data_IF_326108202406
#
_entry.id   IF_326108202406
#
_cell.length_a   1.000
_cell.length_b   1.000
_cell.length_c   1.000
_cell.angle_alpha   90.00
_cell.angle_beta   90.00
_cell.angle_gamma   90.00
#
_symmetry.space_group_name_H-M   'P 1'
#
loop_
_entity.id
_entity.type
_entity.pdbx_description
1 polymer ?
#
# COMPACT_ATOMS: atom_id res chain seq x y z
N UNK A 1 21.89 -22.32 -22.17
CA UNK A 1 21.00 -20.92 -22.14
C UNK A 1 21.13 -20.42 -21.24
N UNK A 2 21.40 -18.70 -21.45
CA UNK A 2 21.03 -17.98 -20.27
C UNK A 2 20.18 -17.63 -19.43
N UNK A 3 19.93 -17.89 -18.20
CA UNK A 3 18.99 -17.73 -17.91
C UNK A 3 18.71 -15.99 -17.45
N UNK A 4 17.66 -15.46 -18.30
CA UNK A 4 17.49 -13.89 -17.89
C UNK A 4 16.92 -14.05 -16.20
N UNK A 5 17.99 -12.89 -15.66
CA UNK A 5 17.79 -12.33 -14.30
C UNK A 5 17.25 -11.19 -13.98
N UNK A 6 16.52 -10.55 -13.30
CA UNK A 6 16.18 -9.50 -12.74
C UNK A 6 16.03 -9.32 -11.40
N UNK A 7 17.03 -7.82 -11.07
CA UNK A 7 17.01 -7.27 -9.78
C UNK A 7 15.54 -6.82 -9.36
N UNK A 8 15.51 -6.88 -8.58
CA UNK A 8 13.80 -6.55 -7.77
C UNK A 8 14.12 -5.59 -6.70
N UNK A 9 14.03 -4.71 -6.79
CA UNK A 9 14.46 -3.57 -4.98
C UNK A 9 13.02 -3.52 -4.89
N UNK A 10 12.27 -3.54 -3.89
CA UNK A 10 10.92 -3.35 -2.98
C UNK A 10 11.57 -2.53 -2.02
N UNK A 11 11.01 -1.27 -2.27
CA UNK A 11 11.10 -0.07 -1.21
C UNK A 11 9.75 -0.13 -0.60
N UNK A 12 9.97 -0.59 0.80
CA UNK A 12 8.87 -0.18 1.71
C UNK A 12 9.19 0.70 2.55
N UNK A 13 7.90 1.11 3.30
CA UNK A 13 8.28 1.98 4.34
C UNK A 13 9.54 1.93 5.71
N UNK A 14 9.95 0.88 6.21
CA UNK A 14 10.48 0.58 6.83
C UNK A 14 11.79 -0.40 6.52
N UNK A 15 12.02 -0.74 5.05
CA UNK A 15 13.23 -1.21 4.56
C UNK A 15 13.06 -1.55 3.42
N UNK A 16 14.02 -0.95 2.41
CA UNK A 16 14.27 -1.60 1.30
C UNK A 16 15.22 -3.29 1.37
N UNK A 17 14.14 -3.46 0.05
CA UNK A 17 14.77 -4.82 -0.11
C UNK A 17 15.40 -5.30 -1.43
N UNK A 18 16.43 -5.92 -1.60
CA UNK A 18 16.89 -6.06 -3.26
C UNK A 18 17.36 -8.02 -2.92
N UNK A 19 16.60 -8.51 -4.72
CA UNK A 19 16.92 -9.74 -4.29
C UNK A 19 16.80 -9.89 -6.12
N UNK A 20 17.26 -11.20 -6.66
CA UNK A 20 17.68 -11.58 -7.98
C UNK A 20 16.50 -12.43 -8.03
N UNK A 21 15.84 -12.50 -9.15
CA UNK A 21 15.22 -13.55 -9.96
C UNK A 21 15.37 -14.11 -10.78
N UNK A 22 15.15 -15.31 -11.18
CA UNK A 22 15.12 -15.84 -12.16
C UNK A 22 13.99 -16.00 -13.38
N UNK A 23 13.91 -16.38 -14.41
CA UNK A 23 12.67 -16.44 -15.64
C UNK A 23 11.45 -17.03 -14.98
N UNK A 24 11.85 -18.04 -14.07
CA UNK A 24 10.42 -18.54 -13.64
C UNK A 24 9.93 -17.80 -11.85
N UNK A 25 10.52 -16.71 -11.86
CA UNK A 25 10.07 -16.06 -10.61
C UNK A 25 10.50 -16.66 -9.75
N UNK A 26 11.40 -17.47 -9.66
CA UNK A 26 12.44 -17.74 -8.22
C UNK A 26 13.61 -17.01 -8.08
N UNK A 27 13.86 -16.88 -6.62
CA UNK A 27 14.68 -15.81 -6.05
C UNK A 27 15.77 -17.07 -6.05
N UNK A 28 17.01 -16.02 -6.39
CA UNK A 28 18.26 -16.76 -6.78
C UNK A 28 19.02 -16.85 -5.25
N UNK A 29 19.51 -17.74 -4.57
CA UNK A 29 20.07 -18.48 -3.65
C UNK A 29 20.96 -17.42 -3.28
N UNK A 30 21.21 -16.95 -1.81
CA UNK A 30 21.99 -15.96 -1.47
C UNK A 30 22.38 -14.40 -1.77
N UNK A 31 21.57 -14.33 -2.70
CA UNK A 31 21.33 -12.90 -2.82
C UNK A 31 19.93 -12.43 -2.26
N UNK A 32 19.99 -11.69 -1.12
CA UNK A 32 19.05 -11.46 -0.53
C UNK A 32 19.94 -9.92 0.69
N UNK A 33 19.11 -8.77 0.26
CA UNK A 33 19.58 -7.96 1.10
C UNK A 33 18.51 -7.01 1.57
N UNK A 34 18.79 -6.29 2.83
CA UNK A 34 17.79 -5.47 3.44
C UNK A 34 18.20 -4.36 4.20
N UNK A 35 18.19 -3.32 3.53
CA UNK A 35 18.50 -1.97 4.86
C UNK A 35 17.57 -1.09 4.97
N UNK A 36 17.33 -1.14 6.69
CA UNK A 36 16.60 -0.71 7.53
C UNK A 36 16.85 0.57 7.49
N UNK A 37 15.78 1.68 7.67
CA UNK A 37 15.52 3.15 8.06
C UNK A 37 14.34 3.39 8.70
N UNK A 38 14.37 4.35 9.62
CA UNK A 38 13.27 4.96 10.11
C UNK A 38 12.51 6.07 9.68
N UNK A 39 11.76 6.26 10.12
CA UNK A 39 10.53 7.65 9.81
C UNK A 39 10.90 8.82 10.28
N UNK A 40 10.82 9.54 10.07
CA UNK A 40 10.74 10.65 11.09
C UNK A 40 9.22 11.14 11.24
N UNK A 41 8.74 10.72 12.29
CA UNK A 41 6.97 10.78 12.80
C UNK A 41 7.23 12.19 13.91
N UNK A 42 6.84 13.34 13.67
CA UNK A 42 6.88 14.50 14.36
C UNK A 42 5.14 14.54 14.84
N UNK A 43 5.36 16.01 15.18
CA UNK A 43 3.90 16.32 16.10
C UNK A 43 2.92 16.90 14.99
N UNK A 44 2.22 16.98 15.14
CA UNK A 44 0.61 16.81 14.65
C UNK A 44 0.76 16.14 12.49
N UNK A 45 0.99 14.98 13.21
CA UNK A 45 0.44 13.76 12.08
C UNK A 45 1.57 13.98 10.78
N UNK A 46 2.82 15.04 11.19
CA UNK A 46 4.34 14.94 10.20
C UNK A 46 4.58 13.00 10.53
N UNK A 47 4.98 12.99 8.84
CA UNK A 47 5.55 11.74 8.86
C UNK A 47 5.89 11.35 7.73
N UNK A 48 7.60 11.76 7.19
CA UNK A 48 8.46 11.98 6.23
C UNK A 48 9.66 11.22 6.47
N UNK A 49 10.64 11.12 5.28
CA UNK A 49 11.73 10.82 5.31
C UNK A 49 12.71 11.57 4.53
N UNK A 50 14.04 11.48 5.10
CA UNK A 50 15.29 12.56 4.26
C UNK A 50 15.22 11.45 2.64
N UNK A 51 14.89 12.18 1.45
CA UNK A 51 14.83 11.27 0.29
C UNK A 51 16.56 10.96 0.09
N UNK A 52 17.16 11.74 0.44
CA UNK A 52 18.79 11.27 -0.38
C UNK A 52 18.97 10.49 0.65
N UNK A 53 18.87 10.47 1.64
CA UNK A 53 19.16 9.08 3.02
C UNK A 53 18.32 7.66 2.22
N UNK A 54 17.26 8.04 1.62
CA UNK A 54 16.92 6.91 1.14
C UNK A 54 17.62 6.17 0.06
N UNK A 55 17.14 7.21 -0.54
CA UNK A 55 18.44 6.78 -2.00
C UNK A 55 19.54 5.87 -1.69
N UNK A 56 20.85 6.48 -1.08
CA UNK A 56 21.94 6.26 -0.40
C UNK A 56 21.80 4.49 -0.04
N UNK A 57 20.74 4.26 1.15
CA UNK A 57 20.18 3.15 1.50
C UNK A 57 19.84 2.01 0.49
N UNK A 58 18.89 2.48 -0.52
CA UNK A 58 18.64 1.58 -2.03
C UNK A 58 19.44 1.33 -2.63
N UNK A 59 20.68 2.73 -2.84
CA UNK A 59 21.63 2.50 -3.66
C UNK A 59 22.55 1.24 -3.21
N UNK A 60 22.98 1.46 -1.98
CA UNK A 60 23.44 0.39 -1.08
C UNK A 60 22.98 -1.42 -1.16
N UNK A 61 22.14 -1.31 -1.16
CA UNK A 61 21.42 -2.49 -1.23
C UNK A 61 21.20 -3.03 -2.53
N UNK A 62 21.06 -2.40 -3.98
CA UNK A 62 21.19 -2.59 -5.00
C UNK A 62 22.39 -2.97 -5.79
N UNK A 63 23.68 -2.47 -5.08
CA UNK A 63 25.32 -2.24 -5.45
C UNK A 63 25.62 -3.51 -4.95
N UNK A 64 24.83 -3.92 -3.59
CA UNK A 64 25.23 -5.04 -2.69
C UNK A 64 24.50 -6.69 -3.46
N UNK A 65 22.96 -6.57 -3.65
CA UNK A 65 22.97 -7.61 -4.62
C UNK A 65 23.21 -7.88 -5.75
N UNK A 66 23.74 -6.49 -6.45
CA UNK A 66 24.68 -6.89 -8.16
C UNK A 66 25.74 -7.83 -7.38
N UNK A 67 26.49 -7.29 -6.59
CA UNK A 67 27.73 -7.91 -6.09
C UNK A 67 27.94 -9.35 -6.02
N UNK A 68 26.53 -9.47 -5.39
CA UNK A 68 26.48 -11.19 -4.56
C UNK A 68 25.94 -11.77 -5.91
N UNK A 69 25.19 -11.58 -6.82
CA UNK A 69 24.48 -12.27 -8.56
C UNK A 69 25.63 -11.90 -9.03
N UNK A 70 27.02 -11.74 -8.91
CA UNK A 70 28.08 -11.99 -10.03
C UNK A 70 28.50 -10.97 -10.95
N UNK A 71 27.49 -9.35 -10.79
CA UNK A 71 27.89 -8.52 -11.13
C UNK A 71 27.13 -7.84 -12.12
N UNK A 72 26.28 -8.92 -13.16
CA UNK A 72 25.40 -8.57 -14.09
C UNK A 72 24.06 -9.18 -13.63
N UNK A 73 23.14 -9.06 -14.32
CA UNK A 73 21.70 -8.67 -14.33
C UNK A 73 21.19 -8.18 -15.75
N UNK A 74 19.99 -9.18 -16.34
CA UNK A 74 19.52 -8.66 -17.34
C UNK A 74 18.31 -7.55 -17.74
N UNK A 75 17.88 -6.75 -16.59
CA UNK A 75 17.36 -5.56 -16.12
C UNK A 75 17.17 -5.88 -14.22
N UNK A 76 16.44 -4.22 -13.94
CA UNK A 76 16.28 -3.60 -13.18
C UNK A 76 14.95 -3.54 -12.77
N UNK A 77 14.41 -3.96 -12.13
CA UNK A 77 12.84 -3.25 -11.96
C UNK A 77 12.69 -2.69 -9.98
N UNK A 78 11.72 -1.94 -9.88
CA UNK A 78 11.67 -1.61 -8.69
C UNK A 78 10.21 -1.41 -8.46
N UNK A 79 9.90 -2.07 -7.32
CA UNK A 79 8.41 -2.19 -5.94
C UNK A 79 8.50 -0.91 -5.32
N UNK A 80 7.76 0.26 -5.22
CA UNK A 80 8.09 1.19 -4.05
C UNK A 80 6.82 1.62 -3.65
N UNK A 81 6.65 1.82 -2.30
CA UNK A 81 5.14 2.14 -2.06
C UNK A 81 4.48 3.71 -2.65
N UNK A 82 3.44 3.74 -2.88
CA UNK A 82 2.94 4.78 -3.60
C UNK A 82 2.59 5.76 -2.83
N UNK A 83 2.64 6.38 -3.30
CA UNK A 83 1.56 8.42 -2.95
C UNK A 83 2.97 9.12 -2.32
N UNK A 84 3.88 8.77 -2.20
CA UNK A 84 5.38 9.58 -2.44
C UNK A 84 5.58 10.77 -2.85
N UNK A 85 5.67 12.07 -2.10
CA UNK A 85 5.92 13.03 -2.91
C UNK A 85 6.93 13.64 -2.47
N UNK A 86 8.51 14.03 -3.14
CA UNK A 86 9.54 15.05 -3.40
C UNK A 86 9.15 16.02 -4.29
N UNK A 87 9.96 17.51 -3.88
CA UNK A 87 9.87 18.54 -3.95
C UNK A 87 11.56 18.42 -4.75
N UNK A 88 11.55 19.14 -5.76
CA UNK A 88 13.06 18.38 -6.42
C UNK A 88 13.24 19.94 -7.06
N UNK A 89 14.33 20.56 -7.53
CA UNK A 89 14.71 21.60 -8.06
C UNK A 89 15.16 21.65 -9.71
N UNK A 90 15.31 22.47 -9.90
CA UNK A 90 15.73 22.28 -11.64
C UNK A 90 17.27 21.85 -11.58
N UNK A 91 18.47 21.18 -10.66
CA UNK A 91 19.33 20.45 -10.94
C UNK A 91 19.02 18.76 -10.48
N UNK A 92 17.65 18.62 -10.24
CA UNK A 92 17.34 17.28 -10.04
C UNK A 92 17.36 16.94 -8.23
N UNK A 93 17.89 18.13 -7.21
CA UNK A 93 18.01 17.31 -6.07
C UNK A 93 16.78 17.97 -5.52
N UNK A 94 16.67 16.99 -4.37
CA UNK A 94 15.28 17.15 -3.47
C UNK A 94 15.84 18.70 -2.54
N UNK A 95 14.55 19.26 -2.46
CA UNK A 95 14.59 20.84 -1.44
C UNK A 95 13.66 20.98 -0.72
N UNK A 96 13.29 19.68 -0.03
CA UNK A 96 12.01 19.74 1.31
C UNK A 96 11.80 18.16 1.28
N UNK A 97 11.42 17.81 2.37
CA UNK A 97 11.19 15.81 2.93
C UNK A 97 10.35 15.50 1.91
N UNK A 98 10.59 14.07 2.19
CA UNK A 98 9.52 13.37 1.20
C UNK A 98 8.91 13.08 1.89
N UNK A 99 7.47 13.48 1.73
CA UNK A 99 6.20 13.21 1.92
C UNK A 99 5.47 11.89 1.91
N UNK A 100 5.59 11.28 3.22
CA UNK A 100 4.80 9.95 2.71
C UNK A 100 3.18 10.03 3.02
N UNK A 101 2.36 8.40 2.40
CA UNK A 101 0.85 8.49 2.29
C UNK A 101 0.29 8.46 4.01
N UNK A 102 1.09 8.31 5.07
CA UNK A 102 1.00 8.06 6.09
C UNK A 102 0.76 9.72 6.56
N UNK A 103 1.26 10.68 6.05
CA UNK A 103 1.04 12.30 6.75
C UNK A 103 0.14 12.79 6.54
N UNK A 104 -0.04 13.65 7.91
CA UNK A 104 -1.78 13.98 7.84
C UNK A 104 -2.00 15.47 7.89
N UNK A 105 -0.62 16.34 8.02
CA UNK A 105 -0.80 17.70 7.63
C UNK A 105 -1.33 18.14 6.81
N UNK A 106 -1.62 17.49 5.40
CA UNK A 106 -2.87 18.13 4.61
C UNK A 106 -4.17 17.68 4.74
N UNK A 107 -4.68 17.12 5.55
CA UNK A 107 -6.08 17.03 6.08
C UNK A 107 -7.44 18.31 5.96
N UNK A 108 -6.87 18.96 6.03
CA UNK A 108 -7.25 20.46 5.81
C UNK A 108 -7.61 21.13 4.72
N UNK A 109 -6.05 20.65 3.70
CA UNK A 109 -6.12 21.27 2.63
C UNK A 109 -7.35 20.27 1.57
N UNK A 110 -6.87 18.89 1.90
CA UNK A 110 -7.86 18.17 1.34
C UNK A 110 -9.37 18.30 1.64
N UNK A 111 -9.89 19.09 3.12
CA UNK A 111 -10.97 19.40 3.16
C UNK A 111 -11.35 20.45 1.91
N UNK A 112 -10.45 21.58 1.90
CA UNK A 112 -10.46 23.11 1.37
C UNK A 112 -10.86 22.42 -0.46
N UNK A 113 -9.70 21.85 -1.27
CA UNK A 113 -9.67 21.30 -2.20
C UNK A 113 -11.14 20.58 -2.38
N UNK A 114 -12.05 19.73 -1.36
CA UNK A 114 -13.35 19.55 -2.27
C UNK A 114 -13.87 20.60 -2.32
N UNK A 115 -13.94 22.40 -2.07
CA UNK A 115 -14.92 23.59 -2.33
C UNK A 115 -14.45 23.77 -3.79
N UNK A 116 -13.38 23.30 -4.37
CA UNK A 116 -12.43 23.42 -6.08
C UNK A 116 -13.21 22.78 -6.63
N UNK A 117 -12.53 21.71 -6.59
CA UNK A 117 -13.39 20.27 -7.22
C UNK A 117 -14.63 19.55 -6.95
N UNK A 118 -15.47 19.22 -7.49
CA UNK A 118 -16.42 17.83 -7.40
C UNK A 118 -15.87 16.72 -7.13
N UNK A 119 -15.58 16.18 -6.06
CA UNK A 119 -15.44 14.86 -5.28
C UNK A 119 -15.33 13.72 -5.78
N UNK A 120 -16.76 13.31 -6.30
CA UNK A 120 -17.03 11.93 -7.01
C UNK A 120 -16.55 12.15 -8.51
N UNK A 121 -16.67 13.55 -9.12
CA UNK A 121 -16.00 13.52 -10.49
C UNK A 121 -14.71 13.23 -10.54
N UNK A 122 -13.37 13.96 -9.18
CA UNK A 122 -12.37 13.19 -8.96
C UNK A 122 -12.21 12.33 -8.74
N UNK A 123 -13.44 11.18 -8.28
CA UNK A 123 -12.61 9.83 -7.50
C UNK A 123 -13.04 8.92 -9.17
N UNK A 124 -14.10 9.51 -9.70
CA UNK A 124 -14.62 9.01 -10.93
C UNK A 124 -13.76 9.15 -12.27
N UNK A 125 -12.73 10.37 -12.11
CA UNK A 125 -11.99 9.66 -13.13
C UNK A 125 -10.33 9.69 -12.94
N UNK A 126 -9.81 9.91 -11.44
CA UNK A 126 -8.34 9.39 -11.34
C UNK A 126 -9.17 7.94 -10.16
N UNK A 127 -9.78 7.19 -10.18
CA UNK A 127 -10.10 6.35 -8.62
C UNK A 127 -9.28 6.34 -7.55
N UNK A 128 -8.86 7.74 -6.83
CA UNK A 128 -8.84 7.98 -6.08
C UNK A 128 -9.64 9.17 -5.16
N UNK A 129 -9.86 9.19 -3.78
CA UNK A 129 -10.56 10.86 -3.27
C UNK A 129 -9.85 11.25 -2.89
N UNK A 130 -10.39 12.68 -2.22
CA UNK A 130 -9.50 13.91 -1.69
C UNK A 130 -9.14 13.77 -0.25
N UNK A 131 -7.99 12.82 -0.15
CA UNK A 131 -7.24 12.47 1.32
C UNK A 131 -5.95 13.07 1.39
N UNK A 132 -5.43 13.37 2.30
CA UNK A 132 -4.32 14.11 2.84
C UNK A 132 -2.76 12.49 2.68
N UNK A 133 -3.20 11.49 2.38
CA UNK A 133 -2.20 10.70 1.87
C UNK A 133 -1.77 10.58 -0.15
N UNK A 134 -3.23 11.34 -0.64
CA UNK A 134 -2.74 11.75 -1.87
C UNK A 134 -2.11 13.06 -2.67
N UNK A 135 -1.53 13.21 -3.85
CA UNK A 135 -0.82 14.41 -4.06
C UNK A 135 -1.93 15.76 -4.20
N UNK A 136 -3.15 15.69 -4.52
CA UNK A 136 -3.69 16.91 -4.69
C UNK A 136 -3.53 17.96 -3.45
N UNK A 137 -3.93 16.83 -1.83
CA UNK A 137 -4.29 17.73 -0.74
C UNK A 137 -2.55 18.31 -0.50
N UNK A 138 -1.81 17.43 -0.38
CA UNK A 138 0.05 17.21 -0.23
C UNK A 138 0.30 18.64 -0.85
N UNK A 139 -0.08 18.80 -2.31
CA UNK A 139 0.47 20.13 -3.19
C UNK A 139 -0.42 21.45 -2.52
N UNK A 140 -1.55 21.26 -2.43
CA UNK A 140 -2.37 22.62 -1.93
C UNK A 140 -2.22 22.95 -0.40
N UNK A 141 -1.38 21.69 0.47
CA UNK A 141 -0.83 21.95 2.11
C UNK A 141 0.64 22.67 1.29
N UNK A 142 1.73 22.05 0.59
CA UNK A 142 2.72 22.70 0.42
C UNK A 142 2.50 24.38 -0.15
N UNK A 143 1.91 24.43 -0.51
CA UNK A 143 1.77 26.16 -1.53
C UNK A 143 0.76 26.85 -0.42
N UNK A 144 0.35 26.37 0.97
CA UNK A 144 -0.34 27.27 1.40
C UNK A 144 1.13 27.31 2.78
N UNK A 145 1.15 26.37 3.50
CA UNK A 145 2.45 26.27 4.61
C UNK A 145 3.91 26.77 4.50
N UNK A 146 4.11 26.29 3.07
CA UNK A 146 5.45 25.96 2.44
C UNK A 146 5.31 26.67 1.03
N UNK A 147 5.24 28.04 1.33
CA UNK A 147 4.81 28.88 -0.34
C UNK A 147 6.54 28.81 -1.33
N UNK A 148 7.40 29.28 -0.15
CA UNK A 148 8.99 29.17 -0.86
C UNK A 148 9.15 27.96 -1.34
N UNK A 149 9.20 26.64 -0.59
CA UNK A 149 9.58 26.03 -1.20
C UNK A 149 8.61 24.99 -2.43
N UNK A 150 7.39 25.53 -2.20
CA UNK A 150 6.22 25.10 -3.42
C UNK A 150 6.68 25.93 -4.72
N UNK A 151 7.06 27.24 -4.64
CA UNK A 151 7.68 27.73 -5.43
C UNK A 151 8.80 27.91 -6.39
N UNK A 152 9.90 27.32 -5.33
CA UNK A 152 11.37 26.62 -5.44
C UNK A 152 11.76 25.58 -6.25
N UNK A 153 10.33 24.33 -6.03
CA UNK A 153 10.22 23.10 -6.87
C UNK A 153 9.96 23.09 -8.54
N UNK A 154 10.90 22.72 -9.23
CA UNK A 154 10.72 22.64 -10.60
C UNK A 154 10.45 21.51 -11.04
N UNK A 155 10.24 20.35 -10.21
CA UNK A 155 9.54 18.64 -10.35
C UNK A 155 8.55 18.97 -8.96
N UNK A 156 7.25 17.87 -9.08
CA UNK A 156 7.10 16.84 -8.06
C UNK A 156 7.05 16.16 -8.34
N UNK A 157 8.12 14.87 -7.42
CA UNK A 157 8.34 13.58 -8.06
C UNK A 157 7.81 11.84 -6.80
N UNK A 158 7.37 11.08 -7.32
CA UNK A 158 7.59 10.06 -6.30
C UNK A 158 8.83 10.06 -5.97
N UNK A 159 8.87 9.38 -5.21
CA UNK A 159 10.22 8.34 -3.80
C UNK A 159 10.86 7.73 -4.92
N UNK A 160 10.23 6.61 -6.28
CA UNK A 160 10.78 5.81 -7.27
C UNK A 160 11.13 6.75 -8.08
N UNK A 161 10.58 8.21 -8.69
CA UNK A 161 10.77 8.53 -9.62
C UNK A 161 12.10 9.23 -9.76
N UNK A 162 12.56 10.08 -7.73
CA UNK A 162 13.34 10.65 -7.86
C UNK A 162 14.26 9.25 -7.21
N UNK A 163 14.18 8.14 -7.15
CA UNK A 163 15.88 7.12 -6.80
C UNK A 163 16.04 7.05 -8.35
N UNK A 164 14.97 6.89 -9.54
CA UNK A 164 15.51 6.37 -10.76
C UNK A 164 16.30 7.68 -11.56
N UNK A 165 16.19 9.00 -10.69
CA UNK A 165 16.83 10.23 -11.66
C UNK A 165 17.93 10.14 -10.71
N UNK A 166 18.34 9.80 -9.62
CA UNK A 166 19.67 9.54 -8.98
C UNK A 166 20.51 8.16 -9.46
N UNK A 167 19.26 7.37 -9.79
CA UNK A 167 20.81 6.15 -10.27
C UNK A 167 20.71 6.39 -11.49
N UNK A 168 20.02 6.87 -12.38
CA UNK A 168 20.51 6.66 -13.99
C UNK A 168 20.15 7.69 -14.65
N UNK A 169 20.22 9.21 -14.31
CA UNK A 169 19.79 10.48 -14.95
C UNK A 169 18.22 10.86 -15.30
N UNK A 170 17.54 9.87 -15.71
CA UNK A 170 16.08 10.35 -16.17
C UNK A 170 14.98 9.70 -15.01
N UNK A 171 14.05 10.39 -15.06
CA UNK A 171 12.97 10.69 -13.86
C UNK A 171 12.00 10.08 -14.95
N UNK A 172 10.94 8.50 -15.17
CA UNK A 172 10.18 8.27 -15.65
C UNK A 172 9.19 7.88 -14.94
N UNK A 173 7.68 7.92 -14.70
CA UNK A 173 6.63 7.62 -14.11
C UNK A 173 6.19 6.40 -14.64
N UNK A 174 6.20 5.10 -13.95
CA UNK A 174 4.95 4.64 -14.65
C UNK A 174 3.41 4.61 -14.37
N UNK A 175 2.64 4.04 -15.24
CA UNK A 175 1.34 4.32 -14.95
C UNK A 175 0.89 3.89 -13.79
N UNK A 176 1.58 3.02 -12.92
CA UNK A 176 1.45 2.72 -11.85
C UNK A 176 1.24 3.52 -10.92
N UNK A 177 2.27 3.99 -10.44
CA UNK A 177 3.02 4.83 -9.94
C UNK A 177 2.12 6.31 -10.13
N UNK A 178 1.67 6.54 -11.34
CA UNK A 178 1.55 8.05 -11.55
C UNK A 178 -0.10 8.15 -10.98
N UNK A 179 -0.97 6.10 -11.31
CA UNK A 179 -2.58 6.49 -10.59
C UNK A 179 -2.65 6.50 -9.34
N UNK A 180 -1.48 6.11 -8.64
CA UNK A 180 -1.58 6.10 -6.82
C UNK A 180 -1.13 8.10 -6.47
N UNK A 181 -1.10 8.71 -7.47
CA UNK A 181 -0.37 10.40 -6.76
C UNK A 181 -2.06 10.86 -6.69
N UNK A 182 -3.50 10.54 -7.28
CA UNK A 182 -4.28 11.06 -7.18
C UNK A 182 -4.59 12.56 -8.66
N UNK A 183 -3.42 12.38 -9.64
CA UNK A 183 -3.64 13.24 -10.30
C UNK A 183 -3.56 12.81 -11.71
N UNK A 184 -3.60 11.32 -11.97
CA UNK A 184 -3.89 10.88 -13.34
C UNK A 184 -5.56 10.15 -13.49
N UNK A 185 -5.31 10.94 -14.69
CA UNK A 185 -7.10 10.68 -15.54
C UNK A 185 -7.13 9.28 -16.10
N UNK A 186 -7.62 8.08 -15.56
CA UNK A 186 -7.02 6.77 -15.48
C UNK A 186 -7.87 6.58 -17.00
N UNK A 187 -8.64 7.23 -17.30
CA UNK A 187 -9.11 6.77 -19.03
C UNK A 187 -8.41 6.93 -19.94
N UNK A 188 -7.32 7.96 -19.67
CA UNK A 188 -6.51 8.50 -20.92
C UNK A 188 -5.37 8.08 -20.92
N UNK A 189 -4.83 8.04 -19.56
CA UNK A 189 -3.52 7.45 -19.09
C UNK A 189 -2.57 9.11 -18.99
N UNK A 190 -3.00 9.70 -19.05
CA UNK A 190 -2.64 11.25 -18.93
C UNK A 190 -2.98 11.91 -17.33
N UNK A 191 -1.84 12.96 -17.36
CA UNK A 191 -1.76 14.43 -15.82
C UNK A 191 -3.75 14.85 -16.29
N UNK A 192 -4.47 14.70 -15.32
CA UNK A 192 -5.92 15.49 -14.94
C UNK A 192 -5.44 16.91 -14.56
N UNK A 193 -5.55 17.45 -16.26
CA UNK A 193 -5.43 18.88 -16.39
C UNK A 193 -6.55 19.51 -15.18
N UNK A 194 -7.74 19.46 -14.95
CA UNK A 194 -8.52 20.07 -14.13
C UNK A 194 -7.90 20.02 -11.96
N UNK A 195 -7.36 19.08 -11.83
CA UNK A 195 -6.73 18.76 -10.98
C UNK A 195 -5.32 19.64 -10.80
N UNK A 196 -4.42 19.81 -11.95
CA UNK A 196 -3.38 20.41 -12.18
C UNK A 196 -3.52 22.09 -11.78
N UNK A 197 -4.97 22.01 -12.29
CA UNK A 197 -4.97 23.58 -12.27
C UNK A 197 -5.58 24.42 -10.84
N UNK A 198 -6.28 23.30 -10.51
CA UNK A 198 -6.63 23.20 -8.91
C UNK A 198 -5.46 23.46 -7.84
N UNK A 199 -4.60 22.76 -8.23
CA UNK A 199 -3.45 22.75 -7.17
C UNK A 199 -2.11 23.91 -7.50
N UNK A 200 -2.62 24.72 -8.63
CA UNK A 200 -2.02 25.67 -9.04
C UNK A 200 -0.43 25.19 -9.89
N UNK A 201 -0.44 24.02 -10.41
CA UNK A 201 0.54 23.07 -11.69
C UNK A 201 0.41 22.99 -12.82
N UNK A 202 1.51 23.32 -13.48
CA UNK A 202 0.90 22.15 -15.13
C UNK A 202 2.17 21.12 -15.32
N UNK A 203 1.76 20.84 -16.16
CA UNK A 203 2.40 19.11 -16.81
C UNK A 203 3.98 19.37 -16.88
N UNK A 204 4.75 20.75 -16.80
CA UNK A 204 5.77 20.53 -16.72
C UNK A 204 6.65 20.16 -15.12
N UNK A 205 5.66 20.69 -14.40
CA UNK A 205 5.96 20.25 -12.76
C UNK A 205 5.62 18.71 -12.51
N UNK A 206 5.74 17.62 -13.22
CA UNK A 206 5.46 16.42 -13.24
C UNK A 206 6.43 15.65 -13.97
N UNK A 207 6.37 14.22 -13.61
CA UNK A 207 7.50 13.42 -14.45
C UNK A 207 6.93 13.19 -15.83
N UNK A 208 7.45 12.44 -16.95
CA UNK A 208 7.09 11.79 -18.13
C UNK A 208 6.48 10.87 -17.82
N UNK A 209 5.11 10.61 -18.45
CA UNK A 209 4.70 9.40 -17.97
C UNK A 209 5.18 8.56 -19.19
N UNK A 210 5.49 7.28 -18.40
CA UNK A 210 6.56 6.37 -19.32
C UNK A 210 6.55 4.69 -18.58
N UNK A 211 6.31 3.79 -19.05
CA UNK A 211 6.19 3.09 -18.97
C UNK A 211 7.48 2.00 -19.43
N UNK A 212 8.08 2.75 -20.95
CA UNK A 212 9.69 2.04 -21.07
C UNK A 212 10.78 2.43 -20.24
N UNK A 213 11.90 0.81 -20.32
CA UNK A 213 13.12 1.74 -19.70
C UNK A 213 13.79 2.22 -19.82
N UNK A 214 14.71 2.58 -18.61
CA UNK A 214 16.04 3.92 -19.01
C UNK A 214 17.53 2.69 -19.39
N UNK A 215 17.97 3.09 -20.40
CA UNK A 215 19.52 2.39 -20.39
C UNK A 215 20.26 3.08 -19.54
N UNK A 216 20.43 2.24 -18.63
CA UNK A 216 21.61 2.85 -17.79
C UNK A 216 22.87 1.91 -17.79
N UNK A 217 23.23 1.21 -18.65
CA UNK A 217 24.09 0.00 -18.94
C UNK A 217 23.65 -1.29 -18.56
N UNK A 218 22.17 -1.43 -18.13
CA UNK A 218 21.21 -2.16 -17.72
C UNK A 218 20.30 -1.77 -17.72
N UNK A 219 18.89 -2.08 -18.61
CA UNK A 219 17.54 -1.56 -18.94
C UNK A 219 16.90 -1.59 -17.29
N UNK A 220 16.34 -0.33 -16.72
CA UNK A 220 15.87 0.12 -15.30
C UNK A 220 14.79 0.44 -16.07
N UNK A 221 13.19 -0.59 -15.33
CA UNK A 221 12.02 -0.50 -15.62
C UNK A 221 11.87 0.32 -14.46
N UNK A 222 11.10 1.58 -15.22
CA UNK A 222 10.08 2.61 -14.01
C UNK A 222 9.25 1.70 -13.11
N UNK A 223 9.73 2.25 -12.17
CA UNK A 223 8.97 1.66 -10.54
C UNK A 223 7.11 1.64 -11.14
N UNK A 224 7.01 0.07 -10.27
CA UNK A 224 5.62 -0.04 -9.90
C UNK A 224 5.23 0.02 -8.01
N UNK A 225 4.03 0.40 -8.36
CA UNK A 225 3.11 0.23 -6.78
C UNK A 225 3.27 -0.83 -5.99
N UNK A 226 3.36 -1.03 -5.29
CA UNK A 226 4.18 -1.91 -3.95
C UNK A 226 3.05 -2.79 -3.59
N UNK A 227 1.78 -2.04 -3.62
CA UNK A 227 0.62 -2.78 -3.73
C UNK A 227 -0.08 -3.65 -4.97
N UNK A 228 0.57 -2.93 -5.99
CA UNK A 228 0.37 -3.44 -7.29
C UNK A 228 1.30 -4.88 -7.89
N UNK A 229 2.18 -4.34 -7.25
CA UNK A 229 3.26 -5.71 -6.68
C UNK A 229 2.89 -7.01 -6.09
N UNK A 230 2.62 -6.50 -4.81
CA UNK A 230 2.13 -7.24 -3.45
C UNK A 230 1.23 -8.48 -4.19
N UNK A 231 -0.14 -7.90 -5.01
CA UNK A 231 -1.04 -8.87 -5.61
C UNK A 231 -0.95 -9.69 -6.64
N UNK A 232 0.49 -9.19 -7.97
CA UNK A 232 1.06 -10.25 -8.75
C UNK A 232 2.26 -11.28 -8.10
N UNK A 233 2.64 -10.80 -7.01
CA UNK A 233 3.58 -12.08 -6.72
C UNK A 233 2.83 -12.57 -6.16
N UNK A 234 1.39 -12.34 -5.16
CA UNK A 234 1.27 -13.38 -4.08
C UNK A 234 -0.32 -14.06 -5.32
N UNK A 235 0.24 -13.81 -6.33
CA UNK A 235 -0.44 -14.77 -7.73
C UNK A 235 -2.18 -14.46 -7.44
N UNK A 236 -2.51 -13.24 -7.02
CA UNK A 236 -3.74 -12.56 -6.98
C UNK A 236 -3.99 -11.78 -8.26
N UNK A 237 -4.06 -12.47 -9.50
CA UNK A 237 -4.20 -11.56 -10.77
C UNK A 237 -5.51 -11.70 -11.27
N UNK A 238 -6.62 -12.35 -10.35
CA UNK A 238 -8.13 -12.50 -11.61
C UNK A 238 -8.78 -11.85 -10.18
N UNK A 239 -10.20 -11.23 -10.61
CA UNK A 239 -10.99 -10.80 -9.65
C UNK A 239 -11.81 -11.40 -8.99
N UNK A 240 -11.71 -12.78 -8.78
CA UNK A 240 -12.50 -13.88 -8.00
C UNK A 240 -10.94 -14.30 -6.97
N UNK A 241 -9.91 -13.40 -6.92
CA UNK A 241 -9.04 -13.62 -5.97
C UNK A 241 -8.32 -12.50 -5.49
N UNK A 242 -8.49 -12.16 -3.63
CA UNK A 242 -8.16 -11.07 -3.43
C UNK A 242 -6.48 -11.59 -2.80
N UNK A 243 -5.60 -10.28 -2.79
CA UNK A 243 -4.28 -10.14 -2.24
C UNK A 243 -4.68 -9.35 -0.53
N UNK A 244 -4.87 -10.00 0.59
CA UNK A 244 -5.20 -9.60 1.62
C UNK A 244 -3.93 -9.33 3.01
N UNK A 245 -3.54 -8.10 2.54
CA UNK A 245 -1.92 -7.82 3.23
C UNK A 245 -1.91 -7.45 4.63
N UNK A 246 -1.31 -7.73 5.32
CA UNK A 246 -1.64 -6.94 7.01
C UNK A 246 0.19 -6.84 7.06
N UNK A 247 0.56 -5.76 7.27
CA UNK A 247 1.99 -5.06 7.13
C UNK A 247 1.98 -4.07 8.59
N UNK A 248 2.55 -2.89 8.59
CA UNK A 248 2.14 -2.04 9.45
C UNK A 248 0.99 -1.49 9.54
N UNK A 249 0.19 -1.16 8.08
CA UNK A 249 -1.20 -1.30 7.32
C UNK A 249 -2.08 -2.03 6.98
N UNK A 250 -2.89 -2.42 6.69
CA UNK A 250 -4.04 -3.62 6.10
C UNK A 250 -4.46 -2.58 4.71
N UNK A 251 -4.64 -3.99 3.80
CA UNK A 251 -5.11 -3.65 2.02
C UNK A 251 -5.69 -4.67 1.80
N UNK A 252 -6.97 -4.71 1.13
CA UNK A 252 -7.55 -5.53 0.43
C UNK A 252 -7.81 -5.45 -1.19
N UNK A 253 -7.23 -6.13 -2.07
CA UNK A 253 -7.12 -5.72 -3.10
C UNK A 253 -7.41 -6.53 -4.16
N UNK A 254 -7.53 -6.47 -5.15
CA UNK A 254 -7.91 -7.24 -6.76
C UNK A 254 -7.38 -6.43 -7.82
N UNK A 255 -7.07 -7.66 -8.49
CA UNK A 255 -6.50 -7.06 -10.43
C UNK A 255 -7.56 -7.21 -11.17
N UNK A 256 -7.20 -6.47 -12.19
CA UNK A 256 -8.45 -7.11 -13.30
C UNK A 256 -8.10 -6.59 -14.42
N UNK A 257 -7.81 -7.36 -15.53
CA UNK A 257 -7.79 -6.95 -16.91
C UNK A 257 -9.05 -5.96 -17.61
N UNK A 258 -8.44 -4.42 -18.04
CA UNK A 258 -9.86 -3.82 -18.31
C UNK A 258 -9.20 -2.56 -19.31
N UNK A 259 -9.75 -2.44 -20.48
CA UNK A 259 -9.61 -0.79 -20.35
C UNK A 259 -9.72 -0.13 -19.84
N UNK A 260 -11.00 -0.54 -19.52
CA UNK A 260 -11.72 1.08 -18.36
C UNK A 260 -12.49 0.14 -17.39
N UNK A 261 -12.61 0.71 -16.12
CA UNK A 261 -13.23 0.54 -14.91
C UNK A 261 -13.49 1.79 -14.29
N UNK A 262 -15.07 1.65 -13.93
CA UNK A 262 -15.29 2.78 -12.87
C UNK A 262 -15.28 2.30 -11.47
N UNK A 263 -14.57 3.55 -10.89
CA UNK A 263 -14.17 3.10 -9.14
C UNK A 263 -15.56 3.06 -8.29
N UNK A 264 -15.66 1.85 -7.53
CA UNK A 264 -16.90 1.70 -7.02
C UNK A 264 -16.28 3.00 -5.55
N UNK A 265 -17.35 3.32 -4.92
CA UNK A 265 -17.24 3.88 -3.99
C UNK A 265 -16.62 3.09 -2.75
N UNK A 266 -16.01 4.04 -1.89
CA UNK A 266 -15.01 3.76 -0.86
C UNK A 266 -13.75 3.02 -1.17
N UNK A 267 -13.92 2.60 -2.71
CA UNK A 267 -12.52 1.88 -2.79
C UNK A 267 -11.56 3.25 -3.78
N UNK A 268 -10.20 2.80 -3.52
CA UNK A 268 -9.21 3.29 -4.57
C UNK A 268 -8.94 2.14 -6.35
N UNK A 269 -8.54 2.94 -6.84
CA UNK A 269 -9.04 2.48 -8.36
C UNK A 269 -7.42 2.90 -8.77
N UNK A 270 -6.55 1.84 -8.92
CA UNK A 270 -5.16 2.68 -9.85
C UNK A 270 -4.60 1.44 -10.64
N UNK A 271 -3.62 1.42 -11.47
CA UNK A 271 -3.18 0.67 -13.01
C UNK A 271 -2.06 0.01 -12.39
N UNK A 272 -1.93 -1.06 -12.65
CA UNK A 272 -0.98 -1.79 -12.48
C UNK A 272 -0.11 -2.04 -13.76
N UNK A 273 -0.56 -1.51 -15.46
CA UNK A 273 -0.24 -1.26 -16.44
C UNK A 273 -1.32 -0.55 -17.43
N UNK A 274 -1.20 -0.33 -18.62
CA UNK A 274 -2.19 -0.51 -19.80
C UNK A 274 -3.21 -1.10 -19.89
N UNK A 275 -3.35 -2.87 -19.42
CA UNK A 275 -4.08 -3.43 -19.49
C UNK A 275 -5.17 -4.16 -18.22
N UNK A 276 -4.05 -3.70 -17.06
CA UNK A 276 -4.52 -3.88 -15.73
C UNK A 276 -4.61 -2.85 -14.36
N UNK A 277 -6.05 -3.13 -14.06
CA UNK A 277 -6.39 -1.99 -12.41
C UNK A 277 -5.93 -3.08 -11.54
N UNK A 278 -5.60 -2.14 -10.33
CA UNK A 278 -5.65 -2.63 -8.95
C UNK A 278 -6.98 -1.76 -8.08
N UNK A 279 -7.80 -2.41 -7.64
CA UNK A 279 -9.27 -2.20 -7.00
C UNK A 279 -8.59 -2.49 -5.82
N UNK A 280 -8.91 -2.00 -4.83
CA UNK A 280 -8.87 -1.99 -3.29
C UNK A 280 -9.55 -1.18 -2.54
N UNK A 281 -9.44 -1.26 -0.76
CA UNK A 281 -9.69 -0.90 0.56
C UNK A 281 -8.14 -0.82 0.97
N UNK A 282 -7.46 0.17 1.38
CA UNK A 282 -6.57 0.72 2.04
C UNK A 282 -7.52 0.53 3.84
N UNK A 283 -6.90 0.20 5.25
CA UNK A 283 -6.95 0.00 5.96
C UNK A 283 -5.75 1.00 7.37
N UNK A 284 -5.93 2.21 7.53
CA UNK A 284 -4.33 2.54 8.68
C UNK A 284 -4.28 1.56 9.54
N UNK A 285 -5.14 0.93 10.21
CA UNK A 285 -4.77 0.18 11.39
C UNK A 285 -4.71 -1.50 10.71
N UNK A 286 -2.79 -1.62 11.37
CA UNK A 286 -2.89 -3.39 11.01
C UNK A 286 -1.75 -3.58 12.17
N UNK A 287 -0.43 -4.03 11.61
CA UNK A 287 0.33 -4.29 12.75
C UNK A 287 0.55 -3.58 13.23
N UNK A 288 0.71 -1.90 13.24
CA UNK A 288 1.08 -1.02 13.85
C UNK A 288 -0.17 -0.51 15.30
N UNK A 289 -1.40 -0.82 15.02
CA UNK A 289 -2.53 -1.66 16.43
C UNK A 289 -1.82 -2.27 17.28
N UNK A 290 -1.48 -3.54 16.65
CA UNK A 290 -0.92 -4.48 17.57
C UNK A 290 0.34 -4.21 18.66
N UNK A 291 1.72 -3.41 17.86
CA UNK A 291 2.72 -2.88 18.34
C UNK A 291 1.76 -2.16 19.63
N UNK A 292 0.53 -0.81 19.39
CA UNK A 292 0.54 0.11 20.33
C UNK A 292 -0.05 -0.89 21.40
N UNK A 293 -1.13 -1.67 20.83
CA UNK A 293 -1.60 -2.73 22.13
C UNK A 293 -0.68 -3.75 22.88
N UNK A 294 0.62 -4.15 22.10
CA UNK A 294 1.28 -4.65 23.02
C UNK A 294 2.22 -3.77 24.11
N UNK A 295 2.42 -2.56 23.91
CA UNK A 295 3.06 -1.26 24.52
C UNK A 295 1.89 -0.83 25.35
N UNK A 296 0.89 -0.59 24.67
CA UNK A 296 -0.39 0.53 26.26
C UNK A 296 -0.59 -0.50 26.95
N UNK A 297 -1.05 -2.00 26.84
CA UNK A 297 -1.64 -2.89 27.57
C UNK A 297 -0.50 -3.92 28.31
N UNK A 298 0.46 -3.46 28.18
CA UNK A 298 1.95 -4.32 28.43
C UNK A 298 1.40 -5.92 28.59
N UNK A 299 1.02 -6.28 27.26
CA UNK A 299 0.90 -8.03 26.79
C UNK A 299 2.04 -8.42 26.65
N UNK A 300 2.30 -9.55 27.40
CA UNK A 300 3.35 -10.45 27.16
C UNK A 300 3.63 -11.08 25.58
N UNK A 301 4.82 -10.74 25.25
CA UNK A 301 5.52 -11.24 23.84
C UNK A 301 4.81 -12.46 23.11
N UNK A 302 3.57 -13.48 24.31
CA UNK A 302 3.69 -14.62 23.63
C UNK A 302 1.61 -14.69 24.00
N UNK A 303 1.44 -13.48 23.78
CA UNK A 303 -0.45 -13.76 23.61
C UNK A 303 -1.05 -13.63 22.52
N UNK A 304 -0.42 -14.65 21.65
CA UNK A 304 -1.78 -14.92 20.52
C UNK A 304 -2.89 -14.83 21.30
N UNK A 305 -3.98 -14.44 20.24
CA UNK A 305 -5.30 -14.31 20.53
C UNK A 305 -5.79 -16.04 21.04
N UNK A 306 -6.35 -16.18 22.06
CA UNK A 306 -6.40 -17.89 22.29
C UNK A 306 -7.58 -18.15 21.27
N UNK A 307 -7.84 -19.40 21.14
CA UNK A 307 -9.03 -20.11 20.18
C UNK A 307 -10.09 -19.40 21.21
N UNK A 308 -10.42 -18.11 21.21
CA UNK A 308 -11.52 -17.54 21.69
C UNK A 308 -13.00 -17.56 20.97
N UNK A 309 -13.91 -17.57 21.90
CA UNK A 309 -15.42 -17.84 21.36
C UNK A 309 -15.29 -16.55 20.61
N UNK A 310 -15.62 -16.03 19.55
CA UNK A 310 -16.55 -15.12 19.35
C UNK A 310 -17.22 -14.31 19.73
N UNK A 311 -16.56 -12.51 19.92
CA UNK A 311 -17.44 -11.74 20.56
C UNK A 311 -18.01 -12.25 22.02
N UNK A 312 -16.93 -13.67 22.52
CA UNK A 312 -17.43 -13.66 24.15
C UNK A 312 -17.10 -12.34 25.39
N UNK A 313 -16.10 -11.71 24.85
CA UNK A 313 -15.55 -10.40 25.64
C UNK A 313 -16.43 -9.34 25.93
N UNK A 314 -17.90 -9.18 25.24
CA UNK A 314 -18.99 -8.38 25.07
C UNK A 314 -18.58 -6.59 25.02
N UNK A 315 -16.99 -6.53 23.97
CA UNK A 315 -16.48 -5.24 24.08
C UNK A 315 -16.98 -4.92 22.58
N UNK A 316 -16.43 -3.64 22.16
CA UNK A 316 -16.68 -3.39 20.71
C UNK A 316 -15.91 -1.94 20.54
N UNK A 317 -14.59 -2.43 19.57
CA UNK A 317 -13.14 -1.70 19.00
C UNK A 317 -13.63 -0.98 17.91
N UNK A 318 -13.52 0.02 17.76
CA UNK A 318 -13.72 0.76 16.60
C UNK A 318 -12.45 1.07 16.27
N UNK A 319 -11.43 0.12 15.43
CA UNK A 319 -10.27 0.20 15.67
C UNK A 319 -9.64 1.34 14.46
N UNK A 320 -9.77 2.47 14.56
CA UNK A 320 -9.77 3.89 13.50
C UNK A 320 -8.86 4.65 14.56
N UNK A 321 -7.35 3.98 14.89
CA UNK A 321 -6.21 4.96 15.87
C UNK A 321 -5.44 5.67 14.86
N UNK A 322 -5.16 5.69 13.78
CA UNK A 322 -4.17 5.69 12.96
C UNK A 322 -5.58 7.10 11.78
N UNK A 323 -6.53 7.05 12.09
CA UNK A 323 -7.50 7.60 10.89
C UNK A 323 -8.03 6.70 10.15
N UNK A 324 -9.12 7.12 9.35
CA UNK A 324 -9.80 6.05 8.47
C UNK A 324 -9.57 6.71 6.91
N UNK A 325 -9.18 5.21 6.28
CA UNK A 325 -8.92 5.43 4.98
C UNK A 325 -10.55 4.31 4.32
N UNK A 326 -10.35 3.48 3.53
CA UNK A 326 -11.32 3.15 3.20
C UNK A 326 -12.63 2.00 3.96
N UNK A 327 -13.71 2.32 3.97
CA UNK A 327 -14.14 2.54 2.85
C UNK A 327 -14.82 4.17 3.16
N UNK A 328 -14.61 4.74 4.10
CA UNK A 328 -15.81 6.04 4.36
C UNK A 328 -14.18 7.17 3.80
N UNK A 329 -13.15 6.78 4.62
CA UNK A 329 -12.43 8.11 4.28
C UNK A 329 -12.18 8.95 4.99
N UNK A 330 -12.44 8.77 6.21
CA UNK A 330 -12.93 10.02 6.92
C UNK A 330 -11.47 9.91 8.09
N UNK A 331 -10.24 10.62 7.56
CA UNK A 331 -8.83 11.20 8.16
C UNK A 331 -9.07 11.55 9.98
N UNK A 332 -9.94 12.44 10.23
CA UNK A 332 -10.37 12.67 11.51
C UNK A 332 -11.17 11.68 12.41
N UNK A 333 -11.39 10.69 12.18
CA UNK A 333 -12.10 9.44 12.97
C UNK A 333 -10.85 8.74 14.05
N UNK A 334 -11.55 8.65 14.97
CA UNK A 334 -10.45 8.40 16.27
C UNK A 334 -11.16 6.67 16.46
N UNK A 335 -10.21 6.12 17.26
CA UNK A 335 -11.11 4.73 18.00
C UNK A 335 -11.54 5.31 18.84
N UNK A 336 -12.65 4.21 19.49
CA UNK A 336 -13.64 3.88 20.52
C UNK A 336 -13.80 2.54 20.89
N UNK A 337 -13.40 2.28 22.26
CA UNK A 337 -14.16 1.19 22.38
C UNK A 337 -15.35 0.94 23.74
N UNK A 338 -16.24 0.38 23.38
CA UNK A 338 -16.94 0.41 24.64
C UNK A 338 -17.34 -1.34 24.90
N UNK A 339 -18.24 -1.40 26.42
CA UNK A 339 -18.47 -2.43 26.57
C UNK A 339 -17.64 -2.76 28.21
N UNK A 340 -16.58 -1.58 28.09
CA UNK A 340 -16.00 -1.74 29.71
C UNK A 340 -16.91 -2.18 31.18
N UNK A 341 -16.11 -3.03 31.37
CA UNK A 341 -16.26 -3.47 33.15
C UNK A 341 -14.91 -4.26 33.64
N UNK A 342 -15.14 -3.83 34.95
CA UNK A 342 -14.30 -4.44 35.88
C UNK A 342 -13.51 -5.22 35.68
N UNK A 343 -14.00 -6.56 34.89
CA UNK A 343 -13.67 -7.88 34.76
C UNK A 343 -12.68 -7.79 33.32
N UNK A 344 -12.85 -6.72 32.40
CA UNK A 344 -12.05 -6.72 31.44
C UNK A 344 -10.62 -6.98 31.59
N UNK A 345 -10.46 -7.64 30.59
CA UNK A 345 -8.72 -8.02 30.52
C UNK A 345 -8.16 -7.92 29.24
N UNK A 346 -6.79 -7.34 29.70
CA UNK A 346 -6.33 -7.03 28.37
C UNK A 346 -6.12 -8.13 27.27
N UNK A 347 -6.45 -8.76 27.56
CA UNK A 347 -6.77 -10.23 26.52
C UNK A 347 -7.99 -9.75 25.58
N UNK A 348 -8.84 -9.58 26.40
CA UNK A 348 -10.68 -9.20 25.91
C UNK A 348 -10.12 -8.26 25.09
N UNK A 349 -9.56 -7.20 25.34
CA UNK A 349 -9.51 -5.91 24.78
C UNK A 349 -8.37 -6.09 23.37
N UNK A 350 -7.14 -7.05 23.36
CA UNK A 350 -6.94 -7.49 21.95
C UNK A 350 -7.64 -8.43 21.39
N UNK A 351 -8.35 -9.01 21.67
CA UNK A 351 -9.45 -9.76 20.80
C UNK A 351 -10.58 -9.02 20.33
N UNK A 352 -11.02 -7.90 20.85
CA UNK A 352 -12.12 -6.87 20.53
C UNK A 352 -11.08 -6.16 19.51
N UNK A 353 -9.60 -5.57 19.47
CA UNK A 353 -9.13 -5.46 18.61
C UNK A 353 -8.71 -6.03 17.56
N UNK A 354 -8.35 -7.02 17.19
CA UNK A 354 -8.25 -7.87 15.90
C UNK A 354 -9.42 -8.41 15.27
N UNK A 355 -10.30 -8.47 15.75
CA UNK A 355 -11.98 -8.74 15.27
C UNK A 355 -12.21 -7.71 14.90
N UNK A 356 -11.95 -6.21 15.56
CA UNK A 356 -12.03 -4.87 14.72
C UNK A 356 -11.52 -4.96 13.47
N UNK A 357 -10.49 -4.85 13.18
CA UNK A 357 -9.30 -4.96 12.18
C UNK A 357 -10.33 -5.95 11.14
N UNK A 358 -10.32 -6.98 11.14
CA UNK A 358 -11.16 -8.11 10.68
C UNK A 358 -12.88 -7.63 10.24
N UNK A 359 -13.37 -6.77 11.02
CA UNK A 359 -15.04 -6.52 10.66
C UNK A 359 -14.95 -5.19 9.27
N UNK A 360 -13.28 -4.47 9.71
CA UNK A 360 -13.35 -3.20 8.59
C UNK A 360 -12.77 -3.72 7.21
N UNK A 361 -12.17 -4.82 7.71
CA UNK A 361 -11.59 -5.83 6.00
C UNK A 361 -12.75 -6.44 5.46
N UNK A 362 -13.60 -6.87 6.15
CA UNK A 362 -15.36 -7.47 5.99
C UNK A 362 -16.19 -6.00 5.16
N UNK A 363 -16.32 -5.18 5.74
CA UNK A 363 -16.79 -4.00 4.71
C UNK A 363 -16.13 -3.48 3.36
N UNK A 364 -14.55 -3.50 3.39
CA UNK A 364 -13.97 -3.46 2.17
C UNK A 364 -14.75 -4.64 1.23
N UNK A 365 -13.99 -5.85 1.61
CA UNK A 365 -14.73 -6.95 1.07
C UNK A 365 -16.29 -7.28 0.74
N UNK A 366 -17.17 -6.52 1.25
CA UNK A 366 -18.78 -6.74 0.47
C UNK A 366 -18.77 -5.47 -0.45
N UNK A 367 -17.93 -4.43 -0.39
CA UNK A 367 -17.60 -3.74 -1.58
C UNK A 367 -16.98 -4.79 -2.59
N UNK A 368 -16.56 -5.77 -2.98
CA UNK A 368 -16.03 -7.04 -3.97
C UNK A 368 -16.06 -8.46 -3.55
N UNK A 369 -17.53 -8.24 -4.05
CA UNK A 369 -18.45 -9.80 -4.31
C UNK A 369 -18.51 -10.69 -5.07
N UNK A 370 -17.10 -10.14 -6.19
CA UNK A 370 -17.00 -11.21 -7.33
C UNK A 370 -15.57 -12.15 -6.14
N UNK A 371 -15.10 -11.98 -4.96
CA UNK A 371 -14.14 -12.59 -4.66
C UNK A 371 -14.45 -13.51 -4.32
N UNK A 372 -14.06 -15.03 -4.25
CA UNK A 372 -14.27 -15.87 -3.69
C UNK A 372 -13.06 -16.59 -2.87
N UNK A 373 -11.49 -16.22 -3.05
CA UNK A 373 -10.74 -16.75 -2.65
C UNK A 373 -9.92 -15.45 -1.97
N UNK A 374 -9.02 -15.37 -0.67
CA UNK A 374 -8.09 -14.14 -0.32
C UNK A 374 -6.70 -15.29 0.09
N UNK A 375 -5.98 -14.42 -0.25
CA UNK A 375 -4.73 -14.82 0.04
C UNK A 375 -3.91 -13.85 0.88
N UNK A 376 -3.14 -14.59 1.70
CA UNK A 376 -3.00 -13.62 3.03
C UNK A 376 -1.82 -13.41 2.80
N UNK A 377 -1.16 -12.07 2.90
CA UNK A 377 0.18 -12.08 2.69
C UNK A 377 0.68 -10.67 3.88
N UNK A 378 2.21 -10.73 3.91
CA UNK A 378 2.86 -10.28 5.32
C UNK A 378 3.01 -10.70 6.49
N UNK A 379 4.35 -11.17 6.82
CA UNK A 379 4.93 -11.80 7.47
C UNK A 379 4.14 -11.67 8.83
N UNK A 380 3.54 -10.89 9.39
CA UNK A 380 2.78 -10.87 10.86
C UNK A 380 1.59 -11.89 10.43
N UNK A 381 0.76 -11.51 9.50
CA UNK A 381 -0.26 -12.50 9.48
C UNK A 381 0.09 -13.50 9.08
N UNK A 382 0.61 -13.97 8.33
CA UNK A 382 1.37 -15.22 7.45
C UNK A 382 1.70 -16.37 8.87
N UNK A 383 2.52 -15.83 9.69
CA UNK A 383 2.71 -16.20 11.12
C UNK A 383 1.74 -16.08 11.90
N UNK A 384 0.97 -16.25 11.87
CA UNK A 384 -0.12 -16.04 12.95
C UNK A 384 -1.48 -17.05 12.50
N UNK A 385 -1.67 -18.44 12.57
CA UNK A 385 -2.30 -19.17 12.22
C UNK A 385 -3.83 -18.24 12.76
N UNK A 386 -3.84 -18.34 13.83
CA UNK A 386 -5.53 -17.66 14.21
C UNK A 386 -5.77 -16.33 13.88
N UNK A 387 -5.04 -15.77 14.08
CA UNK A 387 -5.56 -14.20 12.77
C UNK A 387 -5.59 -14.49 11.69
N UNK A 388 -5.36 -15.49 10.67
CA UNK A 388 -6.03 -16.31 9.18
C UNK A 388 -6.99 -16.45 9.06
N UNK A 389 -7.18 -17.61 10.23
CA UNK A 389 -8.18 -18.16 11.08
C UNK A 389 -10.06 -16.72 11.06
N UNK A 390 -9.24 -16.55 11.96
CA UNK A 390 -10.49 -15.29 12.41
C UNK A 390 -10.85 -14.67 11.06
N UNK A 391 -9.33 -13.74 10.29
CA UNK A 391 -10.26 -13.57 9.35
C UNK A 391 -11.03 -14.02 8.21
N UNK A 392 -10.58 -15.87 7.88
CA UNK A 392 -11.25 -16.40 7.18
C UNK A 392 -12.98 -16.62 7.97
N UNK A 393 -12.90 -16.31 8.79
CA UNK A 393 -14.37 -16.73 9.55
C UNK A 393 -15.02 -15.62 9.25
N UNK A 394 -14.90 -14.22 9.43
CA UNK A 394 -15.21 -13.48 9.70
C UNK A 394 -15.61 -12.58 8.21
N UNK A 395 -14.53 -13.06 7.26
CA UNK A 395 -14.75 -12.55 5.64
C UNK A 395 -15.83 -13.36 4.95
N UNK A 396 -16.00 -14.81 5.59
CA UNK A 396 -16.85 -15.79 4.85
C UNK A 396 -16.11 -16.07 3.83
N UNK A 397 -14.91 -16.50 3.66
CA UNK A 397 -14.41 -16.37 2.33
C UNK A 397 -13.26 -17.48 2.83
N UNK A 398 -13.24 -18.73 2.19
CA UNK A 398 -11.64 -19.48 2.24
C UNK A 398 -10.46 -18.28 1.89
N UNK A 399 -9.30 -18.28 2.99
CA UNK A 399 -7.73 -17.49 3.50
C UNK A 399 -7.11 -18.70 3.05
N UNK A 400 -5.93 -18.06 1.99
CA UNK A 400 -4.96 -19.12 1.80
C UNK A 400 -4.13 -18.36 2.44
N UNK A 401 -3.11 -18.75 3.04
CA UNK A 401 -1.99 -18.06 3.55
C UNK A 401 -0.82 -17.86 2.47
N UNK A 402 0.31 -17.05 1.66
CA UNK A 402 0.87 -17.09 0.66
C UNK A 402 2.53 -17.53 1.04
N UNK A 403 2.81 -18.80 0.45
CA UNK A 403 3.98 -19.12 0.00
C UNK A 403 5.17 -18.61 -0.58
N UNK A 404 4.57 -17.40 -0.92
CA UNK A 404 5.73 -16.23 -1.37
C UNK A 404 6.40 -15.35 -0.28
N UNK A 405 7.77 -14.85 0.03
CA UNK A 405 7.91 -14.28 1.21
C UNK A 405 8.05 -12.91 0.91
N UNK A 406 8.63 -12.48 -0.05
CA UNK A 406 8.75 -11.33 -0.64
C UNK A 406 7.65 -10.89 -1.80
N UNK A 407 6.02 -11.04 -1.80
CA UNK A 407 5.55 -10.82 -2.37
C UNK A 407 5.58 -9.47 -3.60
N UNK A 408 6.22 -8.12 -3.13
CA UNK A 408 5.87 -6.96 -3.41
C UNK A 408 7.44 -7.13 -4.20
N UNK A 409 8.49 -7.59 -4.31
CA UNK A 409 9.64 -8.00 -4.91
C UNK A 409 9.95 -9.02 -5.92
N UNK A 410 8.84 -10.10 -5.58
CA UNK A 410 8.43 -11.21 -6.53
C UNK A 410 7.41 -10.74 -7.43
N UNK A 411 6.68 -9.80 -7.19
CA UNK A 411 5.30 -9.31 -8.00
C UNK A 411 6.13 -8.46 -9.21
N UNK A 412 6.91 -7.71 -8.74
CA UNK A 412 7.74 -6.33 -9.77
C UNK A 412 8.80 -7.12 -11.02
N UNK A 413 9.59 -8.82 -10.33
CA UNK A 413 9.91 -9.45 -11.01
C UNK A 413 9.14 -10.28 -12.40
N UNK A 414 7.83 -10.64 -11.85
CA UNK A 414 7.19 -11.06 -12.54
C UNK A 414 6.29 -10.35 -13.66
N UNK A 415 6.54 -8.55 -13.67
CA UNK A 415 6.08 -8.09 -14.19
C UNK A 415 6.71 -7.59 -15.65
N UNK A 416 7.69 -7.87 -14.94
CA UNK A 416 9.08 -7.91 -16.19
C UNK A 416 9.45 -9.01 -16.62
N UNK A 417 9.47 -9.55 -16.17
CA UNK A 417 9.69 -10.68 -17.06
C UNK A 417 8.52 -10.90 -18.51
N UNK A 418 7.00 -10.74 -17.89
CA UNK A 418 5.81 -10.65 -18.58
C UNK A 418 6.65 -9.66 -19.81
N UNK A 419 7.46 -8.13 -19.44
CA UNK A 419 7.52 -7.17 -20.83
C UNK A 419 8.78 -7.98 -21.37
N UNK A 420 9.87 -9.22 -21.07
CA UNK A 420 10.97 -9.07 -21.49
C UNK A 420 10.48 -10.34 -22.48
N UNK A 421 9.07 -11.11 -22.28
CA UNK A 421 8.59 -11.92 -22.97
C UNK A 421 8.50 -13.59 -22.76
N UNK A 422 9.20 -13.46 -21.06
CA UNK A 422 9.40 -14.64 -20.38
C UNK A 422 8.18 -15.17 -19.71
N UNK A 423 7.75 -16.63 -19.87
CA UNK A 423 6.76 -16.85 -18.46
C UNK A 423 7.36 -17.85 -16.93
N UNK A 424 6.43 -17.55 -16.24
CA UNK A 424 6.97 -17.40 -14.90
C UNK A 424 5.75 -18.28 -14.28
N UNK A 425 6.18 -19.10 -13.41
CA UNK A 425 5.72 -20.18 -12.66
C UNK A 425 4.76 -19.05 -11.71
N UNK A 426 3.33 -20.33 -11.75
CA UNK A 426 2.35 -19.89 -10.28
C UNK A 426 3.28 -19.28 -8.94
N UNK A 427 2.75 -18.35 -8.30
CA UNK A 427 2.60 -18.15 -7.07
C UNK A 427 2.39 -19.14 -6.43
N UNK A 428 3.52 -19.88 -5.58
CA UNK A 428 3.34 -21.15 -4.13
C UNK A 428 2.10 -20.72 -3.48
N UNK A 429 1.43 -21.31 -3.29
CA UNK A 429 0.51 -21.26 -1.74
C UNK A 429 0.77 -21.77 -0.71
N UNK A 430 0.08 -21.64 0.59
CA UNK A 430 0.64 -22.44 1.51
C UNK A 430 -0.60 -22.48 2.58
N UNK A 431 -0.63 -22.49 3.32
CA UNK A 431 -1.92 -23.06 4.34
C UNK A 431 -3.15 -22.74 4.18
N UNK A 432 -3.99 -23.32 3.61
CA UNK A 432 -5.75 -22.96 4.04
C UNK A 432 -6.38 -22.91 4.72
N UNK A 433 -7.34 -21.67 5.24
CA UNK A 433 -7.87 -21.59 6.47
C UNK A 433 -9.62 -21.47 5.81
N UNK A 434 -10.44 -22.67 6.07
CA UNK A 434 -12.16 -22.49 5.89
C UNK A 434 -12.88 -21.52 6.56
N UNK A 435 -13.75 -21.00 6.37
CA UNK A 435 -14.25 -20.11 7.22
C UNK A 435 -15.03 -21.56 8.14
N UNK A 436 -15.53 -21.08 9.88
CA UNK A 436 -15.84 -22.21 9.87
C UNK A 436 -17.21 -21.34 10.18
N UNK A 437 -18.51 -21.96 9.69
CA UNK A 437 -19.79 -21.44 9.57
C UNK A 437 -20.67 -21.60 11.14
N UNK A 438 -20.14 -22.32 12.41
CA UNK A 438 -20.54 -22.06 13.58
C UNK A 438 -20.29 -20.83 14.07
N UNK A 439 -19.39 -19.73 13.92
CA UNK A 439 -18.92 -18.73 14.16
C UNK A 439 -19.24 -17.59 13.47
N UNK A 440 -20.35 -17.62 12.40
CA UNK A 440 -20.69 -16.84 11.53
C UNK A 440 -21.41 -15.49 12.27
N UNK A 441 -22.77 -16.01 12.63
CA UNK A 441 -23.81 -15.15 13.13
C UNK A 441 -23.40 -14.45 14.86
N UNK A 442 -22.65 -14.75 14.80
CA UNK A 442 -21.84 -13.99 16.59
C UNK A 442 -21.18 -12.92 15.85
N UNK A 443 -20.23 -13.36 14.94
CA UNK A 443 -19.44 -11.97 14.01
C UNK A 443 -20.11 -11.11 13.27
N UNK A 444 -21.18 -11.55 12.51
CA UNK A 444 -22.32 -10.75 11.71
C UNK A 444 -23.11 -9.71 13.28
N UNK A 445 -22.85 -10.36 13.79
CA UNK A 445 -24.07 -9.58 15.22
C UNK A 445 -23.01 -8.16 15.53
N UNK A 446 -21.40 -8.86 16.20
CA UNK A 446 -20.63 -7.86 16.41
C UNK A 446 -19.97 -6.32 15.21
N UNK A 447 -20.04 -7.35 13.80
CA UNK A 447 -19.89 -6.26 13.12
C UNK A 447 -20.67 -5.19 12.90
N UNK A 448 -22.29 -5.41 13.09
CA UNK A 448 -23.27 -4.58 12.86
C UNK A 448 -23.39 -3.76 14.25
N UNK A 449 -23.06 -4.17 15.97
CA UNK A 449 -22.45 -3.43 16.59
C UNK A 449 -21.17 -2.21 16.58
N UNK A 450 -20.32 -2.80 15.77
CA UNK A 450 -19.30 -1.97 15.74
C UNK A 450 -19.89 -0.94 14.71
N UNK A 451 -20.27 -0.90 13.36
CA UNK A 451 -21.34 -0.43 12.35
C UNK A 451 -21.98 0.92 13.39
N UNK A 452 -22.97 0.21 14.35
CA UNK A 452 -23.67 1.30 14.76
C UNK A 452 -22.86 1.89 15.84
N UNK A 453 -21.63 1.82 16.52
CA UNK A 453 -20.89 2.65 17.21
C UNK A 453 -19.96 3.47 16.01
N UNK A 454 -19.85 3.20 14.92
CA UNK A 454 -18.99 4.03 13.99
C UNK A 454 -19.93 5.15 13.69
N UNK A 455 -21.18 4.71 13.82
CA UNK A 455 -22.07 5.62 13.36
C UNK A 455 -22.62 7.21 14.12
N UNK A 456 -22.22 6.82 15.77
CA UNK A 456 -22.30 7.11 16.84
C UNK A 456 -20.92 8.41 17.17
N UNK A 457 -20.05 7.76 16.50
CA UNK A 457 -19.11 8.62 17.36
C UNK A 457 -18.46 9.20 16.19
N UNK A 458 -18.41 9.26 14.68
CA UNK A 458 -17.91 9.18 13.15
C UNK A 458 -19.03 10.88 12.94
#
# INVERSE_FOLDING_TARGET
>A
MFLTRVLALDVGTSSVRARVYDERAEALRGVEVQTRYELTDGHEGQAEFDADQLVAATRAAYEEALREAGGEVDAVATSCFWHSLVPVDGRGRAIGPLLTWRDLRAADAARRLGGLVERDDVHARTGCVLHPSYWPAKLVWLREAEPELFRSAARFLSFADYLQLQLTGDARTSLSMASGTGLLALADGTWDTQLLDAVGLDHAHLPLLSDEPVDAGTPWFPALGDGACSNVGAGCMTPDRAALMIGTSGAYRVVRAADRLEPRPGLFLYRLDRARLVEGGALSDGGNLYAWLEETLRLPEAQVVADAEPDAHGLTFLTLLGGERSPHWNAQARGALTGLAFDTTPADILQAALEGVAFRFAEVADLLPEVREVVATGHALVANPRWAQLLADVLERPLVASGVDEASARGVAVVTFERLGCATEPAPLGRLYEPRPERRDAYRSARERQRELYRGVT
#
